data_IF_822143240251
#
_entry.id   IF_822143240251
#
_cell.length_a   1.000
_cell.length_b   1.000
_cell.length_c   1.000
_cell.angle_alpha   90.00
_cell.angle_beta   90.00
_cell.angle_gamma   90.00
#
_symmetry.space_group_name_H-M   'P 1'
#
loop_
_entity.id
_entity.type
_entity.pdbx_description
1 polymer ?
#
# COMPACT_ATOMS: atom_id res chain seq x y z
N UNK A 1 11.18 -3.98 -14.58
CA UNK A 1 11.26 -3.93 -13.26
C UNK A 1 10.33 -3.36 -12.80
N UNK A 2 9.67 -4.09 -11.43
CA UNK A 2 8.53 -3.74 -10.58
C UNK A 2 9.14 -2.36 -10.20
N UNK A 3 8.40 -1.57 -9.73
CA UNK A 3 8.63 -0.57 -8.72
C UNK A 3 7.01 -0.16 -8.09
N UNK A 4 7.33 0.00 -6.66
CA UNK A 4 6.45 0.13 -5.82
C UNK A 4 5.88 1.53 -5.93
N UNK A 5 6.28 2.72 -6.50
CA UNK A 5 6.35 4.14 -6.16
C UNK A 5 5.43 4.20 -6.96
N UNK A 6 4.78 3.45 -7.93
CA UNK A 6 4.14 4.22 -9.15
C UNK A 6 2.88 3.90 -8.45
N UNK A 7 2.62 3.14 -7.40
CA UNK A 7 1.24 2.54 -7.23
C UNK A 7 0.63 3.54 -6.50
N UNK A 8 -0.77 3.65 -6.06
CA UNK A 8 -1.63 4.84 -5.34
C UNK A 8 -1.66 4.30 -4.53
N UNK A 9 -0.87 4.95 -2.89
CA UNK A 9 -1.05 4.45 -1.93
C UNK A 9 -1.64 5.22 -1.01
N UNK A 10 -3.38 5.07 -0.32
CA UNK A 10 -3.77 6.61 0.36
C UNK A 10 -3.51 5.91 1.77
N UNK A 11 -3.59 7.19 2.57
CA UNK A 11 -2.56 7.30 4.08
C UNK A 11 -4.36 7.91 4.92
N UNK A 12 -5.04 6.92 5.42
CA UNK A 12 -5.62 7.71 6.26
C UNK A 12 -5.47 7.35 7.89
N UNK A 13 -6.09 8.31 8.71
CA UNK A 13 -5.97 8.02 10.59
C UNK A 13 -6.94 7.72 10.80
N UNK A 14 -7.41 6.53 11.70
CA UNK A 14 -8.83 6.09 12.12
C UNK A 14 -8.36 5.18 13.33
N UNK A 15 -9.63 5.05 13.90
CA UNK A 15 -9.76 4.15 14.55
C UNK A 15 -9.63 2.69 14.49
N UNK A 16 -9.00 1.86 15.11
CA UNK A 16 -9.26 0.61 14.99
C UNK A 16 -9.08 -0.20 16.17
N UNK A 17 -9.87 -0.66 16.55
CA UNK A 17 -10.62 -1.69 17.84
C UNK A 17 -9.79 -0.63 18.70
N UNK A 18 -10.20 0.48 19.06
CA UNK A 18 -9.62 1.39 20.16
C UNK A 18 -8.45 2.20 20.21
N UNK A 19 -7.85 1.68 19.06
CA UNK A 19 -6.13 2.36 18.64
C UNK A 19 -6.64 3.23 17.58
N UNK A 20 -6.08 4.16 17.62
CA UNK A 20 -5.63 5.40 16.69
C UNK A 20 -4.12 5.16 16.09
N UNK A 21 -4.38 4.71 14.24
CA UNK A 21 -3.76 4.17 13.66
C UNK A 21 -3.95 4.90 12.64
N UNK A 22 -2.45 5.24 11.76
CA UNK A 22 -2.54 4.97 10.39
C UNK A 22 -2.62 3.83 9.19
N UNK A 23 -3.70 3.83 8.49
CA UNK A 23 -3.78 2.58 7.25
C UNK A 23 -3.28 3.55 6.30
N UNK A 24 -2.08 2.36 5.80
CA UNK A 24 -2.37 2.49 4.44
C UNK A 24 -2.65 2.06 3.07
N UNK A 25 -3.65 2.17 2.59
CA UNK A 25 -3.85 0.92 1.78
C UNK A 25 -3.39 1.15 0.31
N UNK A 26 -3.09 0.27 -0.84
CA UNK A 26 -2.91 0.18 -2.04
C UNK A 26 -4.20 0.41 -2.82
N UNK A 27 -4.78 1.08 -3.63
CA UNK A 27 -5.56 1.18 -4.01
C UNK A 27 -5.82 0.13 -5.50
N UNK A 28 -5.08 -0.32 -5.82
CA UNK A 28 -4.28 -1.30 -7.02
C UNK A 28 -5.14 -2.83 -6.82
N UNK A 29 -4.54 -3.27 -5.07
CA UNK A 29 -4.26 -4.33 -4.48
C UNK A 29 -5.02 -3.49 -3.11
N UNK A 30 -6.31 -3.45 -2.86
CA UNK A 30 -6.95 -3.05 -1.32
C UNK A 30 -6.50 -4.08 -0.70
N UNK A 31 -6.03 -5.35 -1.06
CA UNK A 31 -5.73 -6.25 0.03
C UNK A 31 -4.80 -6.06 0.84
N UNK A 32 -3.77 -5.24 -0.03
CA UNK A 32 -2.73 -5.05 1.17
C UNK A 32 -2.93 -3.64 2.05
N UNK A 33 -3.32 -3.68 3.11
CA UNK A 33 -3.16 -2.67 3.90
C UNK A 33 -2.45 -2.86 5.20
N UNK A 34 -1.63 -1.81 5.44
CA UNK A 34 -0.41 -1.80 6.56
C UNK A 34 -0.99 -0.81 7.53
N UNK A 35 -0.83 -0.82 8.70
CA UNK A 35 -1.52 0.02 9.88
C UNK A 35 0.19 0.31 10.46
N UNK A 36 0.15 1.86 11.04
CA UNK A 36 1.34 1.98 11.57
C UNK A 36 0.79 3.24 12.65
N UNK A 37 1.59 3.51 13.89
CA UNK A 37 1.39 4.74 14.68
C UNK A 37 1.68 5.84 14.07
N UNK A 38 2.15 5.88 12.83
CA UNK A 38 2.50 7.42 11.94
C UNK A 38 2.24 6.75 10.69
N UNK A 39 2.65 7.85 9.79
CA UNK A 39 2.14 7.52 8.68
C UNK A 39 3.09 6.87 7.34
N UNK A 40 4.71 7.89 7.87
CA UNK A 40 5.80 7.47 7.09
C UNK A 40 6.44 6.25 7.38
N UNK A 41 5.99 5.14 8.44
CA UNK A 41 6.07 3.89 8.44
C UNK A 41 5.04 2.86 8.13
N UNK A 42 3.62 3.69 8.35
CA UNK A 42 2.47 2.79 7.44
C UNK A 42 3.11 2.83 5.98
N UNK A 43 3.36 3.56 5.25
CA UNK A 43 3.51 3.78 4.10
C UNK A 43 4.67 3.20 3.63
N UNK A 44 5.79 3.13 4.17
CA UNK A 44 7.04 2.43 4.13
C UNK A 44 6.35 0.38 4.29
N UNK A 45 5.71 0.54 5.23
CA UNK A 45 5.24 -1.13 5.52
C UNK A 45 4.25 -1.07 3.91
N UNK A 46 3.67 -0.30 3.85
CA UNK A 46 3.03 -0.97 2.41
C UNK A 46 3.54 -0.98 0.90
N UNK A 47 5.11 -0.11 0.88
CA UNK A 47 5.87 -0.23 -0.25
C UNK A 47 6.80 -1.68 -0.19
N UNK A 48 6.87 -2.23 1.13
CA UNK A 48 7.72 -3.58 1.23
C UNK A 48 6.44 -4.68 1.12
N UNK A 49 5.35 -4.22 1.60
CA UNK A 49 4.25 -5.35 1.15
C UNK A 49 4.43 -5.46 -0.28
N UNK A 50 4.44 -4.55 -1.22
CA UNK A 50 4.25 -4.56 -2.40
C UNK A 50 5.32 -5.29 -3.43
N UNK A 51 6.37 -4.87 -2.59
CA UNK A 51 7.65 -5.64 -2.95
C UNK A 51 7.16 -7.01 -2.96
N UNK A 52 7.12 -7.35 -1.62
CA UNK A 52 6.96 -9.03 -1.28
C UNK A 52 5.96 -9.33 -2.13
N UNK A 53 4.98 -8.78 -2.44
CA UNK A 53 3.90 -9.61 -3.29
C UNK A 53 4.56 -9.52 -4.44
N UNK A 54 4.58 -8.25 -5.14
CA UNK A 54 5.53 -8.21 -6.78
C UNK A 54 6.37 -9.76 -6.87
N UNK A 55 7.41 -10.12 -5.61
CA UNK A 55 8.28 -11.37 -5.83
C UNK A 55 7.30 -12.56 -5.59
N UNK A 56 6.22 -12.70 -5.04
CA UNK A 56 5.20 -13.77 -5.05
C UNK A 56 4.51 -14.33 -5.97
N UNK A 57 4.19 -13.23 -6.77
CA UNK A 57 3.25 -13.01 -7.60
C UNK A 57 3.34 -13.92 -8.69
N UNK A 58 2.55 -15.09 -8.92
CA UNK A 58 3.23 -15.90 -10.52
C UNK A 58 2.72 -15.62 -11.94
N UNK A 59 1.52 -14.11 -11.13
CA UNK A 59 1.23 -13.72 -12.61
C UNK A 59 1.52 -12.05 -12.77
N UNK A 60 1.07 -11.53 -13.87
CA UNK A 60 1.31 -10.00 -13.52
C UNK A 60 1.04 -9.48 -12.62
N UNK A 61 1.28 -8.27 -11.93
CA UNK A 61 0.47 -7.45 -11.10
C UNK A 61 0.06 -6.73 -11.62
N UNK A 62 -1.12 -6.18 -11.10
CA UNK A 62 -2.01 -4.52 -11.97
C UNK A 62 -1.38 -3.63 -11.86
N UNK A 63 -1.35 -3.54 -13.38
CA UNK A 63 -0.72 -1.85 -13.51
C UNK A 63 -1.09 -1.00 -12.74
N UNK A 64 -0.16 0.01 -12.11
CA UNK A 64 -0.44 1.26 -11.70
C UNK A 64 -1.52 2.19 -12.04
N UNK A 65 -2.11 2.90 -11.29
CA UNK A 65 -3.32 3.48 -11.94
C UNK A 65 -2.47 5.11 -12.72
N UNK A 66 -2.90 5.13 -13.72
CA UNK A 66 -2.32 7.07 -14.31
C UNK A 66 -3.68 7.69 -14.23
N UNK A 67 -2.93 8.76 -14.57
CA UNK A 67 -4.01 9.61 -14.27
C UNK A 67 -3.88 10.02 -15.43
N UNK A 68 -4.76 9.82 -16.20
CA UNK A 68 -5.21 10.27 -17.84
C UNK A 68 -5.29 11.61 -17.71
N UNK A 69 -4.60 12.22 -18.70
CA UNK A 69 -4.39 14.33 -18.65
C UNK A 69 -5.83 14.56 -19.66
#
# INVERSE_FOLDING_TARGET
MFDANYYSITIRRANFDGQMLFEAKVRELPDIAEYAENHETAYALALDALETTAAVFTRKMPAPFQLMP
#
